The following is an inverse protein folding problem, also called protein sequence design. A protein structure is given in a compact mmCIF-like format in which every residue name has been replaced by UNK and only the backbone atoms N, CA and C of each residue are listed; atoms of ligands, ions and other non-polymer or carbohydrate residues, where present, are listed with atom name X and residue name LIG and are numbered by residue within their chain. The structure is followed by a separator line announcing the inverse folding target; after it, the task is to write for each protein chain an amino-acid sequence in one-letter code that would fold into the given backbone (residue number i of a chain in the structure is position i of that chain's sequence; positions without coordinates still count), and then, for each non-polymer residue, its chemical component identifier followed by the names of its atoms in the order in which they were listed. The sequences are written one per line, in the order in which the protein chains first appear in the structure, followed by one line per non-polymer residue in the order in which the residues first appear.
data_IF_776148351405
#
_entry.id   IF_776148351405
#
_cell.length_a   1.000
_cell.length_b   1.000
_cell.length_c   1.000
_cell.angle_alpha   90.00
_cell.angle_beta   90.00
_cell.angle_gamma   90.00
#
_symmetry.space_group_name_H-M   'P 1'
#
loop_
_entity.id
_entity.type
_entity.pdbx_description
1 polymer ?
#
# COMPACT_ATOMS: atom_id res chain seq x y z
N UNK A 1 -3.67 -2.22 -27.55
CA UNK A 1 -2.38 -1.44 -27.47
C UNK A 1 -2.15 0.14 -26.96
N UNK A 2 -2.98 0.20 -25.98
CA UNK A 2 -2.30 0.81 -24.76
C UNK A 2 -1.79 0.42 -23.52
N UNK A 3 -1.64 -0.41 -23.38
CA UNK A 3 -0.79 -1.01 -22.06
C UNK A 3 0.56 -1.01 -22.11
N UNK A 4 1.29 -0.97 -23.51
CA UNK A 4 2.12 -0.59 -23.83
C UNK A 4 2.64 0.82 -23.10
N UNK A 5 1.69 2.15 -23.48
CA UNK A 5 1.85 3.15 -23.37
C UNK A 5 1.85 3.79 -21.48
N UNK A 6 0.89 3.08 -21.08
CA UNK A 6 0.63 2.98 -19.40
C UNK A 6 1.49 2.04 -18.84
N UNK A 7 2.38 1.52 -19.09
CA UNK A 7 3.46 0.85 -18.56
C UNK A 7 4.49 1.60 -19.10
N UNK A 8 5.07 1.75 -20.00
CA UNK A 8 5.63 2.61 -20.58
C UNK A 8 6.32 4.58 -20.04
N UNK A 9 4.80 5.14 -19.60
CA UNK A 9 4.53 6.04 -19.17
C UNK A 9 4.68 5.61 -17.62
N UNK A 10 4.58 5.02 -16.94
CA UNK A 10 4.40 4.38 -15.47
C UNK A 10 6.00 3.91 -15.86
N UNK A 11 7.08 3.70 -16.47
CA UNK A 11 7.72 3.42 -16.47
C UNK A 11 8.93 4.27 -16.33
N UNK A 12 8.51 5.44 -17.98
CA UNK A 12 9.39 6.81 -17.60
C UNK A 12 9.05 7.23 -16.28
N UNK A 13 8.05 7.35 -16.18
CA UNK A 13 8.13 7.86 -14.43
C UNK A 13 9.08 7.52 -13.24
N UNK A 14 9.00 6.33 -13.38
CA UNK A 14 9.54 5.64 -12.26
C UNK A 14 11.99 5.80 -12.78
N UNK A 15 11.69 5.90 -13.88
CA UNK A 15 13.34 5.99 -14.13
C UNK A 15 13.88 7.36 -14.14
N UNK A 16 12.76 8.65 -14.38
CA UNK A 16 13.26 10.17 -13.83
C UNK A 16 13.67 10.15 -12.71
N UNK A 17 15.29 10.39 -12.38
CA UNK A 17 16.02 10.28 -11.59
C UNK A 17 15.12 10.63 -10.18
N UNK A 18 16.36 10.83 -9.33
CA UNK A 18 16.22 11.07 -7.81
C UNK A 18 14.70 12.22 -7.67
N UNK A 19 14.82 12.99 -8.23
CA UNK A 19 13.86 14.62 -8.16
C UNK A 19 12.15 13.89 -7.92
N UNK A 20 11.82 12.90 -9.36
CA UNK A 20 10.96 12.03 -9.67
C UNK A 20 10.52 11.32 -8.09
N UNK A 21 11.20 10.30 -7.44
CA UNK A 21 10.78 9.59 -6.60
C UNK A 21 9.94 10.56 -5.54
N UNK A 22 11.43 11.56 -4.84
CA UNK A 22 10.67 12.15 -4.16
C UNK A 22 9.05 12.92 -4.26
N UNK A 23 8.91 13.19 -5.44
CA UNK A 23 8.07 13.49 -6.13
C UNK A 23 6.84 12.49 -5.97
N UNK A 24 7.01 12.02 -6.47
CA UNK A 24 5.72 10.61 -5.78
C UNK A 24 5.61 10.10 -4.52
N UNK A 25 6.60 10.46 -3.61
CA UNK A 25 6.38 10.53 -2.06
C UNK A 25 5.36 11.14 -1.54
N UNK A 26 5.81 12.74 -2.34
CA UNK A 26 4.87 13.28 -1.46
C UNK A 26 3.27 13.33 -2.11
N UNK A 27 3.32 13.13 -3.44
CA UNK A 27 1.85 12.98 -3.57
C UNK A 27 1.43 11.58 -2.64
N UNK A 28 2.15 10.90 -2.32
CA UNK A 28 1.40 9.37 -1.62
C UNK A 28 0.89 9.67 -0.23
N UNK A 29 1.90 10.93 0.27
CA UNK A 29 1.67 11.29 1.76
C UNK A 29 0.51 12.55 1.78
N UNK A 30 0.78 13.20 0.72
CA UNK A 30 -0.74 13.91 0.61
C UNK A 30 -2.14 13.23 0.60
N UNK A 31 -2.08 12.01 -0.30
CA UNK A 31 -3.28 11.16 -0.35
C UNK A 31 -3.58 10.48 0.74
N UNK A 32 -2.59 10.12 1.40
CA UNK A 32 -2.62 9.60 2.54
C UNK A 32 -3.77 10.07 3.40
N UNK A 33 -2.97 11.82 3.99
CA UNK A 33 -3.42 12.89 4.51
C UNK A 33 -4.91 13.11 3.92
N UNK A 34 -5.85 12.86 2.93
CA UNK A 34 -7.12 13.60 2.86
C UNK A 34 -7.89 12.12 2.97
N UNK A 35 -7.31 10.74 2.67
CA UNK A 35 -7.59 9.88 2.99
C UNK A 35 -7.66 9.81 4.64
N UNK A 36 -6.76 9.92 5.24
CA UNK A 36 -6.68 10.11 6.88
C UNK A 36 -7.74 10.65 7.41
N UNK A 37 -8.44 11.91 6.86
CA UNK A 37 -9.25 13.03 7.50
C UNK A 37 -10.37 12.23 6.72
N UNK A 38 -10.59 11.81 5.98
CA UNK A 38 -12.16 10.92 5.69
C UNK A 38 -12.40 10.44 7.13
N UNK A 39 -11.41 9.31 7.44
CA UNK A 39 -11.30 8.88 8.38
C UNK A 39 -11.18 9.11 10.03
N UNK A 40 -12.00 10.46 10.01
CA UNK A 40 -11.36 11.08 10.93
C UNK A 40 -10.34 10.88 11.93
N UNK A 41 -9.31 10.87 11.14
CA UNK A 41 -8.09 10.79 12.09
C UNK A 41 -7.48 12.29 12.19
N UNK A 42 -7.07 12.72 13.60
CA UNK A 42 -7.02 13.66 13.73
C UNK A 42 -4.93 14.06 14.45
N UNK A 43 -5.08 15.16 14.35
CA UNK A 43 -3.42 15.54 14.75
C UNK A 43 -2.44 14.77 14.61
N UNK A 44 -1.00 14.32 15.91
CA UNK A 44 -0.02 13.84 15.44
C UNK A 44 -0.35 12.18 14.68
N UNK A 45 -1.64 11.69 15.06
CA UNK A 45 -1.79 10.14 14.66
C UNK A 45 -2.18 10.30 12.89
N UNK A 46 -2.46 11.60 12.47
CA UNK A 46 -2.59 11.37 11.05
C UNK A 46 -1.36 11.78 10.62
N UNK A 47 -0.49 12.70 10.68
CA UNK A 47 0.63 12.50 10.29
C UNK A 47 1.43 11.54 10.28
N UNK A 48 1.63 10.42 11.44
CA UNK A 48 2.27 9.45 11.39
C UNK A 48 1.50 8.46 10.59
N UNK A 49 0.31 8.20 10.70
CA UNK A 49 -0.33 7.16 9.50
C UNK A 49 -0.14 7.91 8.42
N UNK A 50 0.25 8.65 7.65
CA UNK A 50 0.23 9.44 6.25
C UNK A 50 1.86 9.08 5.92
N UNK A 51 3.01 9.29 7.33
CA UNK A 51 4.93 9.25 7.23
C UNK A 51 4.38 7.28 6.38
N UNK A 52 3.78 6.71 7.05
CA UNK A 52 3.82 5.26 7.37
C UNK A 52 3.27 4.69 5.21
N UNK A 53 2.17 5.73 4.83
CA UNK A 53 2.39 5.36 3.54
C UNK A 53 3.25 5.73 2.50
N UNK A 54 4.05 7.01 3.00
CA UNK A 54 5.03 7.40 2.21
C UNK A 54 6.67 6.43 2.03
N UNK A 55 6.39 6.34 3.45
CA UNK A 55 7.70 5.37 3.53
C UNK A 55 7.06 3.66 2.76
N UNK A 56 6.42 3.31 2.77
CA UNK A 56 5.49 2.14 1.94
C UNK A 56 6.00 2.53 0.56
N UNK A 57 5.93 3.75 -0.15
CA UNK A 57 5.49 3.72 -1.53
C UNK A 57 7.02 4.08 -1.78
N UNK A 58 8.00 4.50 -0.68
CA UNK A 58 9.51 4.74 -1.27
C UNK A 58 10.05 3.37 -0.99
N UNK A 59 9.94 2.40 -0.51
CA UNK A 59 10.06 1.03 -0.32
C UNK A 59 9.72 0.63 -1.22
N UNK A 60 8.79 0.46 -2.04
CA UNK A 60 8.57 0.19 -3.10
C UNK A 60 9.42 0.55 -4.61
N UNK A 61 9.86 1.51 -4.42
CA UNK A 61 10.52 2.77 -5.69
C UNK A 61 12.01 1.99 -5.23
N UNK A 62 12.72 1.69 -4.25
CA UNK A 62 13.65 1.04 -3.99
C UNK A 62 13.64 -0.41 -4.61
N UNK A 63 12.62 -1.05 -4.50
CA UNK A 63 13.02 -2.67 -4.69
C UNK A 63 12.57 -2.64 -6.00
N UNK A 64 11.98 -1.45 -6.79
CA UNK A 64 11.41 -1.55 -8.48
C UNK A 64 12.37 -2.33 -9.23
N UNK A 65 14.09 -2.29 -8.57
CA UNK A 65 14.94 -2.91 -9.46
C UNK A 65 14.93 -4.39 -9.96
N UNK A 66 13.95 -5.23 -8.56
CA UNK A 66 13.71 -6.83 -9.08
C UNK A 66 12.66 -7.40 -10.25
N UNK A 67 12.13 -6.37 -10.41
CA UNK A 67 11.58 -6.35 -11.95
C UNK A 67 10.60 -7.70 -11.80
N UNK A 68 9.54 -7.53 -10.12
CA UNK A 68 9.02 -8.50 -10.43
C UNK A 68 7.94 -7.88 -9.06
N UNK A 69 6.77 -6.91 -9.77
CA UNK A 69 6.01 -6.65 -9.07
C UNK A 69 5.62 -7.14 -7.71
N UNK A 70 4.89 -8.47 -8.52
CA UNK A 70 4.07 -9.02 -6.60
C UNK A 70 5.22 -9.17 -5.57
N UNK A 71 6.42 -9.26 -5.78
CA UNK A 71 7.49 -9.42 -4.63
C UNK A 71 7.79 -8.11 -4.19
N UNK A 72 7.56 -6.91 -5.02
CA UNK A 72 7.79 -5.57 -4.46
C UNK A 72 7.03 -5.39 -3.98
N UNK A 73 5.35 -5.43 -3.85
CA UNK A 73 4.33 -5.23 -3.39
C UNK A 73 4.61 -6.01 -1.87
N UNK A 74 4.22 -7.01 -2.01
CA UNK A 74 4.72 -8.05 -0.82
C UNK A 74 5.97 -7.24 0.30
N UNK A 75 7.36 -6.87 -0.26
CA UNK A 75 8.21 -6.33 0.74
C UNK A 75 7.64 -5.04 0.96
N UNK A 76 7.01 -3.99 0.59
CA UNK A 76 6.52 -2.73 0.77
C UNK A 76 5.33 -2.87 1.93
N UNK A 77 4.58 -3.72 1.89
CA UNK A 77 3.33 -4.67 2.57
C UNK A 77 4.06 -4.39 3.97
N UNK A 78 5.18 -5.53 3.69
CA UNK A 78 5.22 -5.99 5.17
C UNK A 78 6.20 -4.71 5.64
N UNK A 79 7.09 -3.90 5.14
CA UNK A 79 7.84 -2.65 5.75
C UNK A 79 6.79 -1.83 6.64
N UNK A 80 5.92 -1.43 5.66
CA UNK A 80 4.62 -0.60 5.94
C UNK A 80 3.88 -1.18 7.06
N UNK A 81 3.73 -2.40 7.62
CA UNK A 81 2.64 -3.02 8.58
C UNK A 81 3.88 -3.31 9.53
N UNK A 82 4.51 -3.40 9.64
CA UNK A 82 5.93 -3.72 10.64
C UNK A 82 5.88 -1.76 11.22
N UNK A 83 6.09 -0.91 10.49
CA UNK A 83 5.84 0.46 11.18
C UNK A 83 4.50 0.80 11.66
N UNK A 84 3.33 0.51 11.05
CA UNK A 84 2.35 0.56 11.41
C UNK A 84 2.21 0.06 12.72
N UNK A 85 2.61 -0.97 13.32
CA UNK A 85 2.81 -2.25 14.48
C UNK A 85 3.37 -1.53 15.49
N UNK A 86 4.70 -0.93 15.01
CA UNK A 86 5.41 -0.17 16.05
C UNK A 86 4.46 1.36 16.72
N UNK A 87 4.19 2.24 15.71
CA UNK A 87 3.24 3.60 16.18
C UNK A 87 2.19 3.08 16.31
N UNK A 88 1.71 2.06 16.23
CA UNK A 88 0.59 1.80 17.06
C UNK A 88 0.74 1.48 18.23
N UNK A 89 1.35 0.80 19.26
CA UNK A 89 2.42 0.41 20.59
C UNK A 89 2.62 1.79 21.19
N UNK A 90 3.21 2.66 20.23
CA UNK A 90 3.79 4.08 20.90
C UNK A 90 3.13 4.57 21.06
N UNK A 91 1.94 5.29 20.20
CA UNK A 91 0.68 6.06 20.40
C UNK A 91 -0.80 5.61 21.43
N UNK A 92 -0.41 3.77 21.60
CA UNK A 92 -1.57 3.27 22.56
C UNK A 92 -2.95 3.15 21.39
N UNK A 93 -2.65 3.05 20.64
CA UNK A 93 -3.87 3.13 19.94
C UNK A 93 -4.09 1.90 18.36
N UNK A 94 -4.99 1.21 17.88
CA UNK A 94 -5.31 0.42 17.27
C UNK A 94 -4.13 0.27 16.13
N UNK A 95 -3.71 -1.22 15.80
CA UNK A 95 -2.48 -0.98 14.16
C UNK A 95 -3.49 -0.73 13.10
N UNK A 96 -4.49 -1.18 12.92
CA UNK A 96 -5.44 -1.10 11.80
C UNK A 96 -5.76 0.46 11.66
N UNK A 97 -5.94 1.44 12.31
CA UNK A 97 -5.55 2.98 11.92
C UNK A 97 -5.24 3.03 11.02
N UNK A 98 -3.81 2.90 11.45
CA UNK A 98 -2.54 3.32 11.10
C UNK A 98 -2.07 2.64 9.01
N UNK A 99 -2.58 1.08 9.51
CA UNK A 99 -2.49 -0.06 8.52
C UNK A 99 -3.33 0.60 7.12
N UNK A 100 -4.18 1.15 7.21
CA UNK A 100 -5.64 1.21 6.18
C UNK A 100 -5.52 2.84 5.55
N UNK A 101 -4.39 3.55 6.78
CA UNK A 101 -4.07 4.98 5.65
C UNK A 101 -2.70 4.36 4.99
N UNK A 102 -1.68 3.83 5.87
CA UNK A 102 -0.46 3.66 5.24
C UNK A 102 -0.35 2.78 3.78
N UNK A 103 -1.54 1.72 4.00
CA UNK A 103 -1.45 0.68 2.69
C UNK A 103 -2.13 1.73 1.27
N UNK A 104 -2.97 2.48 1.83
CA UNK A 104 -3.69 3.06 0.68
C UNK A 104 -3.07 3.50 -0.23
N UNK A 105 -1.79 3.85 -0.68
CA UNK A 105 -1.61 4.73 -1.82
C UNK A 105 -0.91 2.86 -2.51
N UNK A 106 -0.60 1.85 -1.60
CA UNK A 106 -0.09 0.42 -2.54
C UNK A 106 -1.47 -0.38 -3.42
N UNK A 107 -2.80 0.06 -2.79
CA UNK A 107 -4.48 -0.72 -3.68
C UNK A 107 -3.87 -0.54 -5.03
N UNK A 108 -3.96 -2.12 -5.46
CA UNK A 108 -4.18 -1.86 -7.17
C UNK A 108 -5.44 -1.39 -8.17
N UNK A 109 -5.10 -0.39 -7.82
CA UNK A 109 -6.78 0.32 -8.12
C UNK A 109 -6.94 0.71 -9.85
N UNK A 110 -5.23 1.24 -10.43
CA UNK A 110 -5.08 0.82 -11.78
C UNK A 110 -5.45 -0.85 -12.43
N UNK A 111 -5.03 -1.73 -11.55
CA UNK A 111 -5.18 -2.94 -11.86
C UNK A 111 -6.30 -3.68 -12.06
N UNK A 112 -7.48 -2.99 -10.89
CA UNK A 112 -8.94 -3.76 -10.64
C UNK A 112 -9.50 -2.57 -11.83
N UNK A 113 -9.54 -0.98 -12.52
CA UNK A 113 -9.30 -0.51 -13.42
C UNK A 113 -9.48 -0.94 -15.04
N UNK A 114 -8.55 -1.38 -15.08
CA UNK A 114 -8.17 -2.22 -16.45
C UNK A 114 -8.65 -3.41 -16.58
N UNK A 115 -8.74 -4.57 -15.37
CA UNK A 115 -9.51 -5.80 -15.51
C UNK A 115 -11.03 -5.35 -16.01
N UNK A 116 -11.74 -4.54 -15.34
CA UNK A 116 -12.79 -4.07 -15.56
C UNK A 116 -13.18 -3.67 -17.14
N UNK A 117 -12.07 -2.62 -17.97
CA UNK A 117 -12.22 -1.92 -18.70
C UNK A 117 -12.00 -3.31 -20.07
N UNK A 118 -11.28 -4.17 -19.62
CA UNK A 118 -11.41 -5.60 -20.79
C UNK A 118 -12.48 -6.65 -20.29
N UNK A 119 -13.37 -6.63 -19.47
CA UNK A 119 -14.31 -7.43 -19.12
C UNK A 119 -15.28 -6.64 -20.40
N UNK A 120 -15.19 -5.16 -19.83
CA UNK A 120 -16.39 -4.50 -21.31
C UNK A 120 -16.18 -4.40 -22.72
N UNK A 121 -15.10 -4.48 -22.68
CA UNK A 121 -14.70 -4.42 -24.45
C UNK A 121 -14.73 -6.28 -24.78
N UNK A 122 -14.87 -7.53 -24.02
CA UNK A 122 -14.98 -8.88 -24.22
C UNK A 122 -13.42 -8.54 -24.84
N UNK A 123 -12.65 -8.42 -24.33
CA UNK A 123 -11.25 -9.11 -24.37
C UNK A 123 -10.60 -9.96 -23.34
N UNK A 124 -11.31 -11.37 -23.29
CA UNK A 124 -11.13 -12.45 -22.59
C UNK A 124 -9.49 -12.91 -21.98
N UNK A 125 -8.72 -12.50 -23.05
CA UNK A 125 -7.47 -12.80 -22.78
C UNK A 125 -6.43 -11.79 -22.13
N UNK A 126 -7.12 -10.60 -22.56
CA UNK A 126 -6.20 -9.76 -21.38
C UNK A 126 -6.96 -9.04 -20.09
N UNK A 127 -8.30 -9.66 -20.16
CA UNK A 127 -9.23 -9.51 -18.36
C UNK A 127 -8.89 -10.75 -17.76
N UNK A 128 -8.18 -11.80 -18.29
CA UNK A 128 -7.96 -12.88 -16.78
C UNK A 128 -6.15 -12.68 -16.67
N UNK A 129 -5.55 -12.16 -17.50
CA UNK A 129 -4.16 -12.13 -17.21
C UNK A 129 -4.08 -10.78 -16.82
N UNK A 130 -4.89 -9.80 -16.52
CA UNK A 130 -4.48 -8.67 -15.79
C UNK A 130 -5.30 -8.65 -14.16
N UNK A 131 -6.55 -9.55 -14.40
CA UNK A 131 -7.82 -10.11 -12.92
C UNK A 131 -6.21 -11.02 -12.22
N UNK A 132 -5.41 -12.00 -12.83
CA UNK A 132 -4.79 -13.09 -12.43
C UNK A 132 -3.53 -11.87 -11.51
N UNK A 133 -2.57 -10.98 -12.46
CA UNK A 133 -1.86 -10.43 -12.11
C UNK A 133 -2.30 -9.41 -10.71
N UNK A 134 -3.95 -8.52 -10.84
CA UNK A 134 -4.07 -8.08 -9.84
C UNK A 134 -4.70 -8.67 -8.60
N UNK A 135 -4.78 -9.59 -8.38
CA UNK A 135 -5.40 -10.66 -7.57
C UNK A 135 -3.72 -11.16 -7.04
N UNK A 136 -2.69 -11.50 -7.73
CA UNK A 136 -1.77 -11.88 -7.38
C UNK A 136 -0.59 -10.30 -6.36
N UNK A 137 -1.40 -8.85 -6.95
CA UNK A 137 -1.07 -7.81 -6.24
C UNK A 137 -1.68 -7.96 -4.75
N UNK A 138 -2.89 -8.16 -4.47
CA UNK A 138 -3.96 -8.44 -3.68
C UNK A 138 -3.37 -9.58 -2.62
N UNK A 139 -3.15 -10.10 -3.15
CA UNK A 139 -2.80 -11.55 -2.13
C UNK A 139 -1.28 -10.96 -1.53
N UNK A 140 -0.41 -10.63 -2.10
CA UNK A 140 0.70 -10.29 -1.69
C UNK A 140 0.57 -9.46 -0.35
N UNK A 141 -0.40 -8.35 -0.75
CA UNK A 141 -0.55 -7.25 0.03
C UNK A 141 -1.33 -8.01 1.28
N UNK A 142 -2.50 -8.82 1.10
CA UNK A 142 -3.17 -9.35 2.45
C UNK A 142 -2.05 -10.71 3.30
N UNK A 143 -0.90 -11.35 2.61
CA UNK A 143 -0.06 -12.12 3.58
C UNK A 143 0.82 -11.16 3.68
N UNK A 144 1.12 -10.05 3.64
CA UNK A 144 2.07 -8.93 4.43
C UNK A 144 1.71 -8.68 5.50
N UNK A 145 0.35 -8.34 5.90
CA UNK A 145 -0.54 -7.71 6.46
C UNK A 145 -0.49 -8.74 7.65
N UNK A 146 -1.09 -10.28 7.02
CA UNK A 146 -1.08 -11.07 7.49
C UNK A 146 0.28 -11.65 8.97
N UNK A 147 1.16 -11.65 8.20
CA UNK A 147 2.64 -12.26 8.56
C UNK A 147 2.92 -11.33 10.00
N UNK A 148 2.94 -10.04 9.70
CA UNK A 148 3.57 -9.25 10.25
C UNK A 148 2.63 -8.91 11.97
N UNK A 149 1.06 -9.01 11.28
CA UNK A 149 0.60 -8.84 12.65
C UNK A 149 0.56 -10.24 12.92
N UNK A 150 0.38 -11.64 13.01
CA UNK A 150 1.09 -12.51 13.48
C UNK A 150 2.43 -13.03 14.25
N UNK A 151 3.44 -12.77 13.26
CA UNK A 151 4.34 -12.25 14.12
C UNK A 151 4.08 -11.32 15.84
N UNK A 152 3.90 -10.22 15.65
CA UNK A 152 3.48 -8.89 16.41
C UNK A 152 2.52 -9.72 17.79
N UNK A 153 1.97 -10.42 17.25
CA UNK A 153 1.04 -10.91 18.30
C UNK A 153 1.27 -12.16 19.38
N UNK A 154 2.32 -13.00 18.64
CA UNK A 154 2.54 -13.68 19.14
C UNK A 154 3.73 -13.18 20.27
N UNK A 155 4.72 -12.27 20.09
CA UNK A 155 5.34 -11.52 20.80
C UNK A 155 4.88 -10.27 21.97
N UNK A 156 3.64 -9.99 22.03
CA UNK A 156 3.11 -9.35 22.83
C UNK A 156 1.02 -9.56 23.32
N UNK A 157 1.05 -9.87 24.76
CA UNK A 157 0.06 -10.16 25.60
C UNK A 157 -0.98 -9.27 24.90
N UNK A 158 -2.26 -9.48 24.20
CA UNK A 158 -3.38 -8.37 23.91
C UNK A 158 -3.66 -7.22 24.38
N UNK A 159 -3.32 -6.10 23.97
CA UNK A 159 -3.93 -4.76 24.51
C UNK A 159 -5.25 -4.72 24.86
N UNK A 160 -5.70 -5.20 26.41
CA UNK A 160 -6.98 -5.02 27.06
C UNK A 160 -7.60 -3.55 26.94
N UNK A 161 -8.48 -3.77 26.08
CA UNK A 161 -9.63 -2.42 26.01
C UNK A 161 -10.18 -1.91 26.97
N UNK A 162 -9.71 -0.98 27.67
CA UNK A 162 -10.65 -0.22 28.93
C UNK A 162 -11.92 -0.72 28.71
N UNK A 163 -12.46 -1.65 29.67
CA UNK A 163 -14.29 -2.03 29.81
C UNK A 163 -14.57 -0.11 30.42
N UNK A 164 -15.37 -0.19 29.72
CA UNK A 164 -16.05 1.12 29.69
C UNK A 164 -16.97 0.70 30.25
N UNK A 165 -17.01 0.95 32.26
CA UNK A 165 -17.77 0.95 33.18
C UNK A 165 -18.43 2.74 32.85
#
# INVERSE_FOLDING_TARGET
RNWSRCCTYYYAHVHGGMKMVFLQCIWAFLACIAFGLVYSMRGKTLLIASLGGALGWFVYLIFNFLNRDILQFFIATVATAIYSEIMARLLRKPATEFQIVALLPMVPGGGIFYTMEYCVIGNDEMFMKTGLHTLGIAGALAMGILLVSSLFRIGTPPYSEPKHE
#
